data_IF_719345263949
#
_entry.id   IF_719345263949
#
_cell.length_a   1.000
_cell.length_b   1.000
_cell.length_c   1.000
_cell.angle_alpha   90.00
_cell.angle_beta   90.00
_cell.angle_gamma   90.00
#
_symmetry.space_group_name_H-M   'P 1'
#
loop_
_entity.id
_entity.type
_entity.pdbx_description
1 polymer ?
#
# COMPACT_ATOMS: atom_id res chain seq x y z
N UNK A 1 -15.91 3.88 0.25
CA UNK A 1 -14.97 3.31 1.44
C UNK A 1 -14.93 1.27 0.91
N UNK A 2 -13.94 1.08 0.96
CA UNK A 2 -14.03 -0.56 0.76
C UNK A 2 -13.80 -1.33 1.91
N UNK A 3 -14.45 -2.41 1.72
CA UNK A 3 -13.94 -3.28 2.74
C UNK A 3 -12.52 -4.16 2.68
N UNK A 4 -11.87 -4.92 3.62
CA UNK A 4 -10.79 -5.35 3.70
C UNK A 4 -10.43 -6.18 2.56
N UNK A 5 -11.47 -6.78 2.13
CA UNK A 5 -11.38 -7.58 1.34
C UNK A 5 -11.62 -7.70 -0.11
N UNK A 6 -12.52 -6.45 -0.51
CA UNK A 6 -12.52 -5.62 -1.46
C UNK A 6 -11.48 -5.25 -1.62
N UNK A 7 -10.33 -4.59 -0.41
CA UNK A 7 -8.84 -3.42 -0.97
C UNK A 7 -7.75 -4.84 -1.50
N UNK A 8 -8.02 -5.92 -0.60
CA UNK A 8 -7.48 -6.69 -1.04
C UNK A 8 -7.13 -7.83 -2.54
N UNK A 9 -8.70 -7.82 -2.68
CA UNK A 9 -8.53 -8.49 -4.09
C UNK A 9 -8.32 -7.02 -5.21
N UNK A 10 -8.52 -6.05 -4.94
CA UNK A 10 -8.00 -4.91 -5.60
C UNK A 10 -6.59 -4.92 -5.77
N UNK A 11 -6.08 -5.13 -4.80
CA UNK A 11 -4.29 -5.06 -4.94
C UNK A 11 -3.75 -6.41 -5.44
N UNK A 12 -4.08 -7.33 -5.11
CA UNK A 12 -4.11 -8.30 -5.88
C UNK A 12 -4.12 -8.70 -7.21
N UNK A 13 -5.55 -7.99 -8.07
CA UNK A 13 -5.46 -7.62 -9.30
C UNK A 13 -4.45 -6.86 -10.11
N UNK A 14 -4.47 -5.92 -9.16
CA UNK A 14 -3.53 -4.71 -9.84
C UNK A 14 -1.76 -5.51 -9.70
N UNK A 15 -1.44 -6.10 -9.11
CA UNK A 15 -0.40 -7.47 -8.75
C UNK A 15 -0.07 -7.80 -10.21
N UNK A 16 -0.87 -8.49 -10.80
CA UNK A 16 -1.52 -9.30 -11.86
C UNK A 16 -0.68 -8.31 -12.84
N UNK A 17 -0.89 -7.08 -12.85
CA UNK A 17 -0.35 -6.55 -13.86
C UNK A 17 0.67 -6.06 -13.91
N UNK A 18 1.46 -6.13 -13.05
CA UNK A 18 3.10 -6.13 -12.57
C UNK A 18 3.92 -6.98 -13.43
N UNK A 19 5.44 -6.49 -13.67
CA UNK A 19 6.35 -7.79 -13.91
C UNK A 19 7.13 -8.15 -13.11
N UNK A 20 6.69 -7.24 -11.45
CA UNK A 20 7.66 -8.69 -10.86
C UNK A 20 6.54 -9.25 -10.04
N UNK A 21 7.40 -10.53 -9.40
CA UNK A 21 6.76 -11.40 -9.12
C UNK A 21 6.92 -12.02 -8.24
N UNK A 22 7.46 -11.17 -7.12
CA UNK A 22 7.54 -11.67 -5.44
C UNK A 22 7.26 -10.50 -4.57
N UNK A 23 5.83 -10.74 -3.48
CA UNK A 23 5.43 -9.67 -3.00
C UNK A 23 6.65 -8.81 -2.57
N UNK A 24 7.66 -9.57 -1.59
CA UNK A 24 9.07 -8.75 -1.81
C UNK A 24 9.07 -7.39 -2.11
N UNK A 25 8.95 -7.63 -3.69
CA UNK A 25 9.11 -6.62 -4.32
C UNK A 25 8.27 -5.31 -4.45
N UNK A 26 7.32 -4.96 -3.46
CA UNK A 26 6.42 -4.13 -2.91
C UNK A 26 6.83 -3.70 -1.65
N UNK A 27 6.08 -2.63 -1.38
CA UNK A 27 5.94 -2.00 -0.42
C UNK A 27 4.48 -1.79 -0.05
N UNK A 28 3.81 -1.95 1.28
CA UNK A 28 2.38 -1.80 1.58
C UNK A 28 2.60 -1.10 2.82
N UNK A 29 1.25 0.24 2.76
CA UNK A 29 1.64 0.79 4.01
C UNK A 29 -0.30 1.39 4.28
N UNK A 30 0.40 2.29 5.15
CA UNK A 30 -1.65 3.11 5.64
C UNK A 30 -1.09 4.16 5.78
N UNK A 31 -1.56 5.36 5.80
CA UNK A 31 -1.77 6.62 6.10
C UNK A 31 -3.07 7.41 5.58
N UNK A 32 -2.73 8.74 6.46
CA UNK A 32 -3.66 9.72 6.58
C UNK A 32 -3.56 10.65 5.14
N UNK A 33 -2.71 10.67 4.62
CA UNK A 33 -2.35 11.14 4.03
C UNK A 33 -1.70 10.79 2.42
N UNK A 34 -2.19 10.36 1.50
CA UNK A 34 -2.02 9.61 0.06
C UNK A 34 -0.79 10.36 -0.53
N UNK A 35 -1.04 11.54 -0.62
CA UNK A 35 0.27 11.84 -1.78
C UNK A 35 1.46 12.80 -0.97
N UNK A 36 1.14 12.90 0.44
CA UNK A 36 2.57 13.29 1.39
C UNK A 36 3.13 12.01 1.55
N UNK A 37 2.53 10.59 1.76
CA UNK A 37 3.24 9.81 1.90
C UNK A 37 4.03 8.81 0.65
N UNK A 38 3.39 8.66 -0.20
CA UNK A 38 3.35 7.89 -1.39
C UNK A 38 4.25 8.74 -2.20
N UNK A 39 4.36 10.06 -2.72
CA UNK A 39 4.85 10.59 -3.43
C UNK A 39 5.91 11.44 -3.01
N UNK A 40 5.56 11.93 -1.65
CA UNK A 40 6.55 12.56 -0.76
C UNK A 40 7.41 12.05 -0.55
N UNK A 41 7.41 11.48 0.40
CA UNK A 41 8.25 10.00 1.44
C UNK A 41 8.95 9.17 1.08
N UNK A 42 8.20 8.39 0.27
CA UNK A 42 8.21 7.29 -0.52
C UNK A 42 9.36 6.98 -2.06
N UNK A 43 8.90 8.97 -2.14
CA UNK A 43 9.87 9.28 -3.70
C UNK A 43 8.95 8.37 -4.81
N UNK A 44 7.49 8.21 -4.91
CA UNK A 44 7.36 7.26 -6.19
C UNK A 44 6.92 8.24 -6.92
N UNK A 45 7.20 7.58 -8.27
CA UNK A 45 6.87 8.43 -9.10
C UNK A 45 5.55 8.40 -9.95
N UNK A 46 4.51 9.74 -9.82
CA UNK A 46 3.47 9.44 -9.99
C UNK A 46 3.09 8.99 -11.33
N UNK A 47 3.27 9.37 -12.36
CA UNK A 47 3.12 9.14 -13.84
C UNK A 47 4.13 7.89 -14.71
N UNK A 48 5.33 7.61 -13.64
CA UNK A 48 6.10 6.19 -14.32
C UNK A 48 5.93 4.69 -13.26
N UNK A 49 5.62 5.20 -11.74
CA UNK A 49 5.61 4.19 -11.12
C UNK A 49 4.77 3.25 -11.37
N UNK A 50 4.79 2.15 -10.72
CA UNK A 50 3.76 1.20 -10.13
C UNK A 50 2.86 1.22 -9.08
N UNK A 51 1.68 1.87 -8.71
CA UNK A 51 1.16 2.16 -7.31
C UNK A 51 -0.30 2.10 -7.58
N UNK A 52 -0.76 2.32 -6.25
CA UNK A 52 -2.24 1.85 -6.05
C UNK A 52 -2.45 2.44 -4.49
N UNK A 53 -3.90 2.76 -4.49
CA UNK A 53 -4.47 3.12 -3.26
C UNK A 53 -5.47 2.98 -3.21
N UNK A 54 -6.58 2.66 -1.88
CA UNK A 54 -7.90 2.36 -1.94
C UNK A 54 -8.41 2.74 0.03
N UNK A 55 -9.10 3.34 -0.25
CA UNK A 55 -9.79 3.94 1.04
C UNK A 55 -10.80 2.69 1.57
N UNK A 56 -9.98 2.55 3.01
CA UNK A 56 -10.99 1.90 3.50
C UNK A 56 -12.00 2.36 4.67
N UNK A 57 -13.12 1.40 4.93
CA UNK A 57 -14.22 2.04 5.86
C UNK A 57 -13.52 2.41 7.04
N UNK A 58 -12.54 2.42 7.59
CA UNK A 58 -12.21 2.51 8.95
C UNK A 58 -10.65 2.12 9.00
N UNK A 59 -9.78 2.65 10.05
CA UNK A 59 -8.48 2.49 10.45
C UNK A 59 -8.09 1.13 11.04
N UNK A 60 -9.02 0.04 11.59
CA UNK A 60 -9.21 -0.90 11.73
C UNK A 60 -9.20 -1.95 9.96
N UNK A 61 -10.10 -1.60 9.26
CA UNK A 61 -9.82 -2.08 7.91
C UNK A 61 -8.20 -1.91 7.14
N UNK A 62 -8.15 -0.91 7.23
CA UNK A 62 -6.83 -0.68 6.46
C UNK A 62 -5.63 -1.31 7.48
N UNK A 63 -5.69 -1.58 8.73
CA UNK A 63 -4.53 -2.14 9.15
C UNK A 63 -4.67 -3.43 8.90
N UNK A 64 -6.10 -4.27 8.69
CA UNK A 64 -6.37 -5.82 8.50
C UNK A 64 -5.92 -6.23 7.32
N UNK A 65 -5.43 -5.22 6.38
CA UNK A 65 -4.57 -5.28 4.68
C UNK A 65 -3.77 -5.33 4.94
N UNK A 66 -2.79 -4.36 5.60
CA UNK A 66 -1.54 -4.06 6.04
C UNK A 66 -0.99 -5.14 6.47
N UNK A 67 -1.75 -6.01 7.26
CA UNK A 67 -0.72 -7.29 8.09
C UNK A 67 -1.10 -8.08 7.29
N UNK A 68 -1.88 -8.54 6.03
CA UNK A 68 -2.49 -9.14 5.35
C UNK A 68 -1.47 -9.48 4.03
N UNK A 69 -1.07 -8.09 4.02
CA UNK A 69 -0.13 -8.09 2.95
C UNK A 69 1.63 -8.35 3.21
N UNK A 70 1.85 -7.91 4.83
CA UNK A 70 3.13 -8.05 5.24
C UNK A 70 2.97 -9.75 5.85
N UNK A 71 2.26 -10.34 6.00
CA UNK A 71 2.37 -11.57 6.13
C UNK A 71 2.31 -12.91 4.86
N UNK A 72 2.26 -11.93 3.36
CA UNK A 72 2.47 -12.43 2.70
C UNK A 72 3.47 -12.22 1.99
N UNK A 73 4.85 -11.19 2.76
CA UNK A 73 6.17 -10.96 2.26
C UNK A 73 6.33 -9.66 1.76
N UNK A 74 5.15 -8.68 1.77
CA UNK A 74 5.39 -7.50 1.33
C UNK A 74 6.36 -6.49 2.50
N UNK A 75 7.17 -5.17 1.94
CA UNK A 75 7.75 -4.74 2.90
C UNK A 75 6.88 -3.82 3.58
N UNK A 76 7.34 -3.40 4.76
CA UNK A 76 6.47 -2.14 5.24
C UNK A 76 6.68 -2.32 6.80
N UNK A 77 5.74 -1.24 7.55
CA UNK A 77 6.10 -1.32 8.64
C UNK A 77 4.18 -1.41 9.65
N UNK A 78 4.54 -2.29 10.52
CA UNK A 78 3.34 -1.77 11.21
C UNK A 78 2.93 -0.99 12.31
N UNK A 79 1.68 -0.54 12.56
CA UNK A 79 1.73 0.47 13.62
C UNK A 79 1.45 1.95 13.58
N UNK A 80 0.86 2.64 14.38
CA UNK A 80 1.39 3.98 14.79
C UNK A 80 -0.02 4.79 13.69
N UNK A 81 -0.27 5.99 13.70
CA UNK A 81 -1.42 6.60 13.09
C UNK A 81 -2.47 6.76 13.98
N UNK A 82 -3.40 7.82 13.49
CA UNK A 82 -4.86 8.22 13.86
C UNK A 82 -5.50 7.56 13.05
N UNK A 83 -6.93 8.10 14.12
CA UNK A 83 -8.48 7.17 13.70
C UNK A 83 -8.56 7.81 11.90
N UNK A 84 -8.18 8.46 11.10
CA UNK A 84 -8.23 9.03 10.38
C UNK A 84 -7.13 8.23 9.38
N UNK A 85 -6.53 7.24 9.27
CA UNK A 85 -5.49 6.57 8.98
C UNK A 85 -5.93 5.53 7.96
N UNK A 86 -6.97 6.11 7.06
CA UNK A 86 -7.77 4.80 6.11
C UNK A 86 -7.07 4.55 4.80
N UNK A 87 -6.40 5.03 4.23
CA UNK A 87 -5.46 4.70 2.91
C UNK A 87 -4.68 3.84 3.16
N UNK A 88 -5.30 2.89 2.32
CA UNK A 88 -4.29 1.97 1.94
C UNK A 88 -3.53 1.92 0.84
N UNK A 89 -1.95 2.22 0.71
CA UNK A 89 -1.11 1.99 -0.83
C UNK A 89 -0.19 0.96 -0.77
N UNK A 90 0.16 0.66 -2.01
CA UNK A 90 0.84 0.09 -2.51
C UNK A 90 2.02 0.15 -3.54
N UNK A 91 2.83 -0.17 -3.41
CA UNK A 91 4.08 0.43 -4.58
C UNK A 91 5.33 -0.53 -4.61
N UNK A 92 5.63 -0.51 -6.08
CA UNK A 92 6.63 -1.45 -6.05
C UNK A 92 8.18 -0.66 -5.82
N UNK A 93 8.63 -1.84 -4.95
CA UNK A 93 10.07 -0.91 -4.54
C UNK A 93 11.06 -0.86 -5.77
N UNK A 94 11.97 0.72 -6.12
CA UNK A 94 12.81 0.66 -7.35
C UNK A 94 13.96 1.04 -6.68
N UNK A 95 15.24 1.32 -7.20
CA UNK A 95 16.37 2.22 -6.50
C UNK A 95 16.13 3.95 -6.48
N UNK A 96 14.98 4.28 -6.94
CA UNK A 96 14.76 5.70 -6.78
C UNK A 96 13.39 6.18 -5.76
N UNK A 97 12.62 4.77 -4.76
CA UNK A 97 11.60 4.48 -3.91
C UNK A 97 12.57 4.53 -2.67
N UNK A 98 12.20 5.32 -1.37
CA UNK A 98 12.23 5.69 -0.08
C UNK A 98 11.21 5.01 0.81
N UNK A 99 12.08 3.77 1.42
CA UNK A 99 11.10 2.84 2.71
C UNK A 99 11.40 3.49 4.07
#
# INVERSE_FOLDING_TARGET
RKTAREIIFDVESHLACSKKKYYSDFYIGITNDVDRRLFGEHNVDKNHAWWIYRTAVDKATAQVVEEHFLSKGMKGETGGGTDDTIYVYCYEVTNTTKE
#
